data_IF_721475219102
#
_entry.id   IF_721475219102
#
_cell.length_a   1.000
_cell.length_b   1.000
_cell.length_c   1.000
_cell.angle_alpha   90.00
_cell.angle_beta   90.00
_cell.angle_gamma   90.00
#
_symmetry.space_group_name_H-M   'P 1'
#
loop_
_entity.id
_entity.type
_entity.pdbx_description
1 polymer ?
#
# COMPACT_ATOMS: atom_id res chain seq x y z
N UNK A 1 15.01 17.21 -5.84
CA UNK A 1 13.08 16.91 -5.98
C UNK A 1 12.27 17.62 -5.41
N UNK A 2 10.97 18.19 -6.43
CA UNK A 2 10.42 19.21 -5.90
C UNK A 2 9.41 19.60 -4.32
N UNK A 3 9.53 20.19 -3.61
CA UNK A 3 8.87 20.25 -2.56
C UNK A 3 7.32 20.24 -3.02
N UNK A 4 7.06 19.46 -3.22
CA UNK A 4 5.42 19.76 -3.77
C UNK A 4 4.69 19.31 -2.20
N UNK A 5 3.69 20.15 -2.18
CA UNK A 5 2.59 19.76 -0.93
C UNK A 5 2.02 18.38 -0.91
N UNK A 6 1.70 17.89 -2.22
CA UNK A 6 0.64 16.95 -2.76
C UNK A 6 1.70 15.81 -2.31
N UNK A 7 1.05 14.56 -1.81
CA UNK A 7 1.50 13.15 -1.62
C UNK A 7 0.95 12.72 -2.77
N UNK A 8 1.56 11.55 -3.28
CA UNK A 8 0.91 10.48 -4.42
C UNK A 8 1.06 9.01 -4.00
N UNK A 9 0.04 8.87 -3.59
CA UNK A 9 -0.58 7.12 -3.04
C UNK A 9 -0.91 6.40 -4.07
N UNK A 10 -1.61 5.17 -3.80
CA UNK A 10 -1.69 4.58 -4.86
C UNK A 10 -2.57 3.34 -4.04
N UNK A 11 -3.90 2.37 -4.92
CA UNK A 11 -4.88 1.58 -4.60
C UNK A 11 -3.57 0.05 -4.41
N UNK A 12 -3.61 -0.86 -3.87
CA UNK A 12 -3.16 -1.66 -4.04
C UNK A 12 -3.75 -3.06 -5.09
N UNK A 13 -4.21 -2.50 -5.81
CA UNK A 13 -5.67 -3.44 -6.83
C UNK A 13 -4.68 -3.42 -8.22
N UNK A 14 -3.37 -2.83 -8.07
CA UNK A 14 -2.57 -3.29 -9.50
C UNK A 14 -1.35 -4.68 -9.04
N UNK A 15 -1.85 -4.48 -7.38
CA UNK A 15 -0.99 -6.38 -7.23
C UNK A 15 -1.64 -7.32 -6.98
N UNK A 16 -3.04 -7.02 -6.59
CA UNK A 16 -4.41 -8.10 -6.17
C UNK A 16 -5.49 -7.81 -6.03
N UNK A 17 -6.90 -8.20 -6.52
CA UNK A 17 -7.75 -7.54 -6.86
C UNK A 17 -8.58 -8.50 -5.21
N UNK A 18 -9.56 -7.12 -5.20
CA UNK A 18 -10.40 -8.24 -3.82
C UNK A 18 -11.63 -8.75 -4.19
N UNK A 19 -11.79 -8.32 -5.21
CA UNK A 19 -13.13 -8.45 -5.95
C UNK A 19 -12.76 -10.16 -6.87
N UNK A 20 -11.49 -10.26 -7.18
CA UNK A 20 -11.14 -10.93 -8.23
C UNK A 20 -10.01 -11.88 -7.65
N UNK A 21 -9.75 -12.75 -6.77
CA UNK A 21 -8.51 -13.32 -6.07
C UNK A 21 -7.49 -13.81 -7.55
N UNK A 22 -8.18 -14.38 -8.45
CA UNK A 22 -7.40 -15.15 -9.63
C UNK A 22 -6.13 -13.74 -9.75
N UNK A 23 -6.47 -12.72 -9.60
CA UNK A 23 -5.64 -11.61 -10.23
C UNK A 23 -5.08 -11.07 -9.10
N UNK A 24 -3.32 -12.10 -9.05
CA UNK A 24 -2.57 -11.41 -7.92
C UNK A 24 -2.85 -12.12 -6.33
N UNK A 25 -4.12 -12.53 -6.00
CA UNK A 25 -4.24 -12.93 -4.24
C UNK A 25 -3.41 -13.59 -4.39
N UNK A 26 -2.89 -14.07 -4.74
CA UNK A 26 -1.43 -14.90 -4.03
C UNK A 26 -0.32 -13.57 -4.07
N UNK A 27 -0.10 -12.72 -4.56
CA UNK A 27 0.82 -11.67 -3.95
C UNK A 27 1.16 -11.17 -2.68
N UNK A 28 1.83 -11.14 -1.49
CA UNK A 28 2.12 -10.74 -0.59
C UNK A 28 2.03 -9.14 -0.52
N UNK A 29 1.14 -8.47 0.68
CA UNK A 29 1.07 -7.17 0.99
C UNK A 29 3.00 -6.56 1.21
N UNK A 30 3.88 -7.63 1.31
CA UNK A 30 4.63 -7.05 1.19
C UNK A 30 5.69 -6.68 0.05
N UNK A 31 5.30 -7.00 -1.07
CA UNK A 31 5.63 -7.10 -1.89
C UNK A 31 5.07 -5.84 -2.77
N UNK A 32 3.38 -5.66 -2.66
CA UNK A 32 3.18 -4.94 -2.92
C UNK A 32 3.93 -3.40 -2.10
N UNK A 33 4.16 -3.19 -0.82
CA UNK A 33 4.48 -2.08 -0.16
C UNK A 33 6.15 -1.92 -0.81
N UNK A 34 6.94 -3.19 -0.86
CA UNK A 34 8.44 -2.49 -1.58
C UNK A 34 8.36 -2.33 -2.62
N UNK A 35 7.44 -2.94 -3.56
CA UNK A 35 7.45 -2.38 -5.09
C UNK A 35 6.96 -0.84 -5.05
N UNK A 36 6.39 -0.66 -4.66
CA UNK A 36 5.32 0.79 -4.29
C UNK A 36 6.17 1.77 -3.52
N UNK A 37 7.20 1.34 -3.08
CA UNK A 37 7.97 2.18 -2.05
C UNK A 37 9.77 2.63 -3.38
N UNK A 38 9.46 1.44 -4.09
CA UNK A 38 10.67 1.85 -5.01
C UNK A 38 10.10 2.39 -6.12
N UNK A 39 9.23 2.32 -6.58
CA UNK A 39 8.35 3.21 -7.79
C UNK A 39 8.76 4.49 -7.32
N UNK A 40 8.61 4.98 -5.58
CA UNK A 40 8.29 5.97 -5.49
C UNK A 40 7.02 6.86 -4.74
N UNK A 41 5.89 5.77 -4.55
CA UNK A 41 5.10 6.50 -4.06
C UNK A 41 5.14 6.30 -2.45
N UNK A 42 4.11 7.40 -2.18
CA UNK A 42 5.05 7.88 -0.29
C UNK A 42 3.55 7.26 0.59
N UNK A 43 2.71 6.34 0.13
CA UNK A 43 1.82 5.77 0.62
C UNK A 43 0.50 4.69 -0.30
N UNK A 44 -0.25 4.25 0.48
CA UNK A 44 -1.18 3.28 -0.08
C UNK A 44 -2.74 3.09 0.55
N UNK A 45 -3.50 2.97 -0.17
CA UNK A 45 -4.82 3.11 0.26
C UNK A 45 -4.83 1.28 0.60
N UNK A 46 -6.29 1.46 1.50
CA UNK A 46 -6.48 -0.24 2.05
C UNK A 46 -6.89 -0.86 1.11
N UNK A 47 -6.68 -2.47 1.32
CA UNK A 47 -7.53 -3.56 0.86
C UNK A 47 -7.70 -4.66 1.83
N UNK A 48 -8.32 -5.66 1.45
CA UNK A 48 -8.39 -7.35 2.00
C UNK A 48 -7.07 -7.35 3.08
N UNK A 49 -6.09 -7.19 2.38
CA UNK A 49 -4.97 -7.46 2.87
C UNK A 49 -3.78 -6.85 4.16
N UNK A 50 -4.74 -5.56 4.03
CA UNK A 50 -4.31 -5.25 5.30
C UNK A 50 -5.27 -5.46 6.41
N UNK A 51 -4.08 -5.50 7.78
CA UNK A 51 -4.34 -5.50 9.02
C UNK A 51 -5.56 -4.74 9.39
N UNK A 52 -6.40 -5.05 9.98
CA UNK A 52 -7.66 -4.37 11.00
C UNK A 52 -7.94 -3.41 11.73
N UNK A 53 -6.47 -3.37 12.21
CA UNK A 53 -6.59 -2.34 13.55
C UNK A 53 -5.81 -1.13 12.78
N UNK A 54 -6.05 -0.16 13.45
CA UNK A 54 -4.88 1.25 13.10
C UNK A 54 -3.36 1.06 13.61
N UNK A 55 -2.99 -0.19 14.50
CA UNK A 55 -1.95 0.49 14.98
C UNK A 55 -1.42 -0.69 14.00
N UNK A 56 -1.93 -2.18 13.62
CA UNK A 56 -1.10 -2.99 12.73
C UNK A 56 -0.59 -2.60 11.39
N UNK A 57 -2.14 -1.26 10.61
CA UNK A 57 -2.10 -0.81 9.49
C UNK A 57 -0.35 0.20 9.32
N UNK A 58 -0.44 0.94 10.66
CA UNK A 58 0.75 2.14 10.79
C UNK A 58 2.14 1.18 10.85
N UNK A 59 2.15 0.50 11.72
CA UNK A 59 3.14 -0.88 11.73
C UNK A 59 3.70 -1.15 10.28
N UNK A 60 3.00 -1.79 9.95
CA UNK A 60 3.12 -2.64 8.45
C UNK A 60 3.28 -1.23 7.56
N UNK A 61 2.65 -0.48 7.09
CA UNK A 61 3.30 1.17 6.20
C UNK A 61 4.75 1.35 7.10
N UNK A 62 5.24 1.81 8.38
CA UNK A 62 5.76 1.89 8.73
C UNK A 62 7.26 1.43 8.41
N UNK A 63 7.35 -0.01 8.36
CA UNK A 63 8.63 -0.50 7.97
C UNK A 63 9.09 -0.33 6.54
N UNK A 64 8.01 0.23 5.75
CA UNK A 64 8.92 0.90 4.24
C UNK A 64 8.38 2.12 4.37
N UNK A 65 8.89 3.26 5.12
CA UNK A 65 8.59 4.54 5.12
C UNK A 65 7.51 4.88 4.22
N UNK A 66 6.09 4.07 4.28
CA UNK A 66 5.38 4.71 3.68
C UNK A 66 3.70 5.03 4.34
N UNK A 67 3.23 5.80 3.95
CA UNK A 67 1.75 6.16 4.76
C UNK A 67 0.93 5.88 4.28
N UNK A 68 -0.48 5.89 5.44
CA UNK A 68 -2.11 5.38 4.58
C UNK A 68 -2.38 6.73 4.31
N UNK A 69 -2.93 6.71 3.33
CA UNK A 69 -3.44 7.89 2.17
C UNK A 69 -4.39 7.80 2.17
N UNK A 70 -5.32 6.81 2.11
CA UNK A 70 -7.52 6.60 2.45
C UNK A 70 -7.50 5.17 2.27
N UNK A 71 -8.82 5.62 3.12
CA UNK A 71 -9.54 4.29 4.17
C UNK A 71 -9.92 3.91 4.99
#
# INVERSE_FOLDING_TARGET
>A
MTNSPVKIGINPISWSNDDLPSLGGETPLSTALREGKEIGYQGFELNGKFPKTPEGVRDVLGEYGLELVSG
#
